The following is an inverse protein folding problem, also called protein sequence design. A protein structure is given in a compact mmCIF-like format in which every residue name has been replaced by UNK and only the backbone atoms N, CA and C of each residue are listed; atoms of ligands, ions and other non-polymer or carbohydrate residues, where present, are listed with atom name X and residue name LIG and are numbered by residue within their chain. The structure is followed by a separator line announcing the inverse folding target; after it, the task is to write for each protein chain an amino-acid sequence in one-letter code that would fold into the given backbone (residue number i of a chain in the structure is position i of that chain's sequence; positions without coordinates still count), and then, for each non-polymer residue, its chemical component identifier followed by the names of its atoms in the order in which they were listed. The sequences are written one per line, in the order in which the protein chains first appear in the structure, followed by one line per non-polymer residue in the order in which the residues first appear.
data_IF_308934628491
#
_entry.id   IF_308934628491
#
_cell.length_a   1.000
_cell.length_b   1.000
_cell.length_c   1.000
_cell.angle_alpha   90.00
_cell.angle_beta   90.00
_cell.angle_gamma   90.00
#
_symmetry.space_group_name_H-M   'P 1'
#
loop_
_entity.id
_entity.type
_entity.pdbx_description
1 polymer ?
#
# COMPACT_ATOMS: atom_id res chain seq x y z
N UNK A 1 -7.37 -11.49 -10.44
CA UNK A 1 -8.10 -12.48 -10.17
C UNK A 1 -9.60 -11.94 -10.93
N UNK A 2 -10.72 -12.75 -11.11
CA UNK A 2 -11.87 -12.09 -11.47
C UNK A 2 -13.09 -12.96 -10.94
N UNK A 3 -14.13 -12.56 -10.62
CA UNK A 3 -15.43 -12.60 -10.27
C UNK A 3 -16.28 -13.41 -11.44
N UNK A 4 -16.78 -14.62 -11.20
CA UNK A 4 -17.80 -15.69 -12.17
C UNK A 4 -19.09 -15.78 -11.70
N UNK A 5 -20.13 -14.80 -12.10
CA UNK A 5 -21.07 -15.45 -11.10
C UNK A 5 -21.85 -16.60 -11.58
N UNK A 6 -21.95 -17.39 -10.77
CA UNK A 6 -22.65 -19.16 -10.99
C UNK A 6 -23.62 -19.47 -11.56
N UNK A 7 -24.91 -18.12 -11.87
CA UNK A 7 -25.72 -18.36 -12.32
C UNK A 7 -25.82 -17.66 -14.14
N UNK A 8 -24.89 -16.89 -14.16
CA UNK A 8 -24.13 -16.57 -15.71
C UNK A 8 -22.94 -17.39 -16.30
N UNK A 9 -22.09 -18.26 -15.55
CA UNK A 9 -20.87 -18.89 -15.20
C UNK A 9 -21.63 -20.27 -16.77
N UNK A 10 -22.60 -20.95 -17.04
CA UNK A 10 -23.10 -21.78 -18.04
C UNK A 10 -23.57 -21.32 -19.25
N UNK A 11 -23.90 -19.85 -19.11
CA UNK A 11 -24.20 -18.89 -20.03
C UNK A 11 -22.79 -18.34 -20.86
N UNK A 12 -21.95 -18.77 -20.74
CA UNK A 12 -20.31 -18.38 -21.35
C UNK A 12 -19.55 -17.75 -20.31
N UNK A 13 -19.79 -17.63 -19.42
CA UNK A 13 -18.33 -17.34 -18.28
C UNK A 13 -17.29 -18.15 -18.02
N UNK A 14 -17.86 -19.55 -17.59
CA UNK A 14 -16.74 -20.23 -17.54
C UNK A 14 -15.64 -20.61 -18.98
N UNK A 15 -16.36 -19.91 -20.25
CA UNK A 15 -15.20 -19.72 -21.23
C UNK A 15 -13.89 -19.11 -20.29
N UNK A 16 -14.09 -17.80 -19.55
CA UNK A 16 -13.26 -17.27 -18.84
C UNK A 16 -11.72 -17.98 -18.28
N UNK A 17 -12.14 -19.04 -17.76
CA UNK A 17 -11.08 -20.19 -17.20
C UNK A 17 -10.47 -21.08 -17.91
N UNK A 18 -9.32 -21.18 -17.44
CA UNK A 18 -8.23 -22.49 -18.17
C UNK A 18 -7.97 -23.40 -17.03
N UNK A 19 -7.20 -24.42 -17.19
CA UNK A 19 -6.72 -25.58 -16.59
C UNK A 19 -5.82 -25.01 -15.44
N UNK A 20 -5.16 -23.95 -15.55
CA UNK A 20 -4.06 -23.09 -15.03
C UNK A 20 -4.23 -22.35 -13.71
N UNK A 21 -6.08 -22.43 -13.94
CA UNK A 21 -6.56 -21.46 -12.81
C UNK A 21 -6.79 -22.17 -11.42
N UNK A 22 -6.97 -21.67 -10.28
CA UNK A 22 -8.11 -21.92 -8.98
C UNK A 22 -8.84 -21.20 -8.75
N UNK A 23 -10.23 -22.09 -8.76
CA UNK A 23 -11.37 -21.59 -8.48
C UNK A 23 -11.71 -21.63 -6.96
N UNK A 24 -11.89 -20.61 -6.15
CA UNK A 24 -12.58 -20.70 -4.96
C UNK A 24 -14.33 -20.37 -5.09
N UNK A 25 -14.45 -21.30 -4.86
CA UNK A 25 -16.44 -21.70 -4.42
C UNK A 25 -16.55 -21.16 -3.16
N UNK A 26 -17.42 -20.30 -3.22
CA UNK A 26 -18.41 -19.74 -1.74
C UNK A 26 -19.39 -20.05 -1.43
N UNK A 27 -19.91 -20.85 -0.91
CA UNK A 27 -21.19 -21.02 -0.49
C UNK A 27 -21.25 -22.20 1.09
N UNK A 28 -21.89 -20.84 1.90
CA UNK A 28 -22.23 -21.48 3.49
C UNK A 28 -22.86 -22.48 4.06
N UNK A 29 -23.68 -23.00 3.03
CA UNK A 29 -24.41 -24.38 2.73
C UNK A 29 -23.81 -25.28 2.30
N UNK A 30 -23.01 -25.14 1.48
CA UNK A 30 -21.85 -25.67 0.33
C UNK A 30 -23.46 -27.01 -1.16
N UNK A 31 -24.54 -26.19 -0.81
CA UNK A 31 -25.44 -26.77 -1.25
C UNK A 31 -26.13 -25.99 -2.81
N UNK A 32 -25.62 -24.85 -2.85
CA UNK A 32 -26.04 -23.51 -3.48
C UNK A 32 -26.11 -24.31 -5.10
N UNK A 33 -27.64 -24.31 -5.46
CA UNK A 33 -27.69 -25.17 -6.68
C UNK A 33 -26.85 -24.63 -7.84
N UNK A 34 -26.50 -23.41 -8.23
CA UNK A 34 -26.11 -22.70 -9.48
C UNK A 34 -24.50 -23.40 -9.19
N UNK A 35 -24.26 -23.30 -7.82
CA UNK A 35 -22.13 -23.92 -7.74
C UNK A 35 -22.41 -24.81 -7.83
N UNK A 36 -23.77 -25.61 -7.68
CA UNK A 36 -23.21 -27.23 -7.75
C UNK A 36 -23.24 -27.62 -9.24
N UNK A 37 -24.11 -26.94 -10.32
CA UNK A 37 -24.46 -27.49 -11.34
C UNK A 37 -22.74 -26.90 -12.22
N UNK A 38 -22.09 -26.04 -12.12
CA UNK A 38 -20.62 -25.69 -12.48
C UNK A 38 -20.09 -27.04 -12.28
N UNK A 39 -20.29 -27.32 -11.65
CA UNK A 39 -18.61 -28.05 -10.63
C UNK A 39 -18.13 -29.60 -11.37
N UNK A 40 -19.39 -29.97 -12.47
CA UNK A 40 -19.01 -31.03 -13.25
C UNK A 40 -17.88 -30.76 -14.31
N UNK A 41 -18.27 -29.04 -15.01
CA UNK A 41 -17.30 -28.92 -15.81
C UNK A 41 -16.25 -28.33 -15.13
N UNK A 42 -15.68 -27.84 -14.24
CA UNK A 42 -14.71 -27.51 -13.60
C UNK A 42 -13.56 -28.93 -13.38
N UNK A 43 -14.47 -30.01 -12.91
CA UNK A 43 -13.81 -31.05 -12.66
C UNK A 43 -13.22 -31.94 -14.00
N UNK A 44 -14.06 -31.55 -15.09
CA UNK A 44 -13.51 -31.84 -16.53
C UNK A 44 -12.41 -30.97 -17.11
N UNK A 45 -12.24 -29.94 -16.87
CA UNK A 45 -11.13 -29.36 -17.30
C UNK A 45 -10.09 -29.03 -16.10
N UNK A 46 -10.07 -29.96 -15.14
CA UNK A 46 -8.93 -30.17 -14.37
C UNK A 46 -8.72 -28.82 -13.80
N UNK A 47 -9.78 -28.26 -13.21
CA UNK A 47 -9.20 -26.53 -12.57
C UNK A 47 -9.33 -27.23 -11.09
N UNK A 48 -8.29 -26.66 -10.41
CA UNK A 48 -8.44 -26.74 -8.87
C UNK A 48 -9.39 -26.09 -8.16
N UNK A 49 -10.60 -26.61 -7.08
CA UNK A 49 -11.43 -26.22 -7.09
C UNK A 49 -11.43 -26.05 -5.40
N UNK A 50 -11.10 -25.03 -4.59
CA UNK A 50 -10.95 -24.93 -3.24
C UNK A 50 -12.70 -24.53 -2.64
N UNK A 51 -13.02 -24.88 -1.87
CA UNK A 51 -14.06 -24.63 -1.41
C UNK A 51 -14.45 -23.46 -0.19
N UNK A 52 -14.88 -22.89 -0.07
CA UNK A 52 -15.06 -21.88 1.67
C UNK A 52 -16.82 -22.56 1.65
N UNK A 53 -16.68 -23.40 2.80
CA UNK A 53 -18.15 -23.76 3.30
C UNK A 53 -18.18 -23.90 4.91
N UNK A 54 -19.00 -23.03 5.48
CA UNK A 54 -19.76 -23.88 6.52
C UNK A 54 -20.34 -25.22 7.17
N UNK A 55 -20.17 -26.17 6.42
CA UNK A 55 -20.58 -27.27 6.48
C UNK A 55 -19.78 -28.59 5.21
N UNK A 56 -18.83 -29.11 6.59
CA UNK A 56 -18.19 -29.67 5.60
C UNK A 56 -18.48 -30.94 5.03
N UNK A 57 -19.27 -31.41 5.51
CA UNK A 57 -20.05 -32.59 4.68
C UNK A 57 -20.75 -32.75 3.71
N UNK A 58 -21.21 -31.27 3.15
CA UNK A 58 -21.69 -30.79 2.35
C UNK A 58 -21.01 -31.20 0.70
N UNK A 59 -22.02 -31.09 -0.36
CA UNK A 59 -21.62 -31.38 -1.38
C UNK A 59 -20.75 -30.65 -2.10
N UNK A 60 -20.53 -29.31 -1.53
CA UNK A 60 -19.34 -29.01 -2.41
C UNK A 60 -17.84 -29.41 -1.88
N UNK A 61 -18.22 -29.00 -0.22
CA UNK A 61 -16.45 -29.84 0.49
C UNK A 61 -16.45 -31.06 -0.06
N UNK A 62 -17.47 -31.95 -0.36
CA UNK A 62 -17.02 -33.09 -1.09
C UNK A 62 -16.44 -33.48 -1.99
N UNK A 63 -16.77 -32.60 -2.94
CA UNK A 63 -16.55 -32.36 -4.50
C UNK A 63 -14.75 -31.72 -4.36
N UNK A 64 -14.89 -30.61 -3.88
CA UNK A 64 -13.80 -29.79 -3.59
C UNK A 64 -11.92 -30.53 -3.19
N UNK A 65 -10.80 -30.41 -3.98
CA UNK A 65 -10.02 -30.42 -3.81
C UNK A 65 -9.41 -29.98 -2.51
N UNK A 66 -9.52 -28.93 -1.76
CA UNK A 66 -9.01 -28.22 -0.66
C UNK A 66 -10.86 -27.68 -0.16
N UNK A 67 -10.81 -27.52 1.41
CA UNK A 67 -12.02 -26.72 1.59
C UNK A 67 -11.46 -26.32 2.68
N UNK A 68 -12.17 -25.14 3.24
CA UNK A 68 -11.80 -24.30 3.98
C UNK A 68 -13.15 -24.11 4.87
N UNK A 69 -13.10 -23.98 6.25
CA UNK A 69 -13.56 -24.09 7.15
C UNK A 69 -14.02 -22.65 7.51
N UNK A 70 -15.43 -22.07 7.00
CA UNK A 70 -15.74 -20.44 7.30
C UNK A 70 -17.10 -20.30 8.15
N UNK A 71 -17.10 -21.83 9.30
CA UNK A 71 -18.71 -21.81 9.85
C UNK A 71 -18.23 -21.07 11.35
N UNK A 72 -19.44 -20.38 11.52
CA UNK A 72 -19.88 -19.89 12.64
C UNK A 72 -20.54 -20.39 13.38
N UNK A 73 -20.16 -20.43 14.96
CA UNK A 73 -21.01 -21.02 15.81
C UNK A 73 -22.56 -20.56 16.57
N UNK A 74 -23.21 -19.10 15.89
CA UNK A 74 -24.48 -19.00 15.44
C UNK A 74 -24.12 -17.42 14.93
N UNK A 75 -25.27 -17.14 13.98
CA UNK A 75 -25.10 -15.73 13.17
C UNK A 75 -25.93 -15.02 14.11
N UNK A 76 -25.37 -13.84 13.87
CA UNK A 76 -25.99 -12.76 14.65
C UNK A 76 -27.46 -12.06 14.62
N UNK A 77 -27.88 -12.31 13.36
CA UNK A 77 -29.06 -12.14 12.87
C UNK A 77 -30.16 -12.78 13.90
N UNK A 78 -31.02 -12.09 14.76
CA UNK A 78 -31.70 -12.28 15.54
C UNK A 78 -32.47 -13.76 15.00
N UNK A 79 -33.35 -13.50 13.98
CA UNK A 79 -34.29 -14.16 13.02
C UNK A 79 -33.55 -15.41 12.62
N UNK A 80 -31.87 -15.78 12.67
CA UNK A 80 -31.28 -16.56 11.92
C UNK A 80 -31.74 -16.68 10.09
N UNK A 81 -32.17 -16.11 9.33
CA UNK A 81 -32.65 -16.06 8.41
C UNK A 81 -31.50 -14.96 7.41
N UNK A 82 -30.83 -14.00 7.87
CA UNK A 82 -29.69 -13.42 7.23
C UNK A 82 -28.25 -13.94 7.31
N UNK A 83 -27.46 -14.36 6.35
CA UNK A 83 -26.29 -14.48 6.95
C UNK A 83 -25.09 -12.96 7.48
N UNK A 84 -24.91 -13.15 8.57
CA UNK A 84 -23.90 -11.85 8.83
C UNK A 84 -22.66 -12.18 9.35
N UNK A 85 -22.75 -13.11 10.49
CA UNK A 85 -21.72 -13.64 10.85
C UNK A 85 -20.57 -14.72 10.11
N UNK A 86 -21.59 -15.78 8.99
CA UNK A 86 -20.93 -16.25 8.49
C UNK A 86 -20.18 -15.72 6.88
N UNK A 87 -20.91 -14.47 6.62
CA UNK A 87 -20.16 -13.27 5.70
C UNK A 87 -18.93 -12.54 6.25
N UNK A 88 -18.99 -12.11 7.45
CA UNK A 88 -17.64 -11.61 8.22
C UNK A 88 -16.51 -12.61 7.96
N UNK A 89 -17.06 -13.98 8.91
CA UNK A 89 -15.84 -14.94 8.79
C UNK A 89 -15.43 -15.55 7.38
N UNK A 90 -16.38 -15.34 6.17
CA UNK A 90 -15.91 -15.62 4.91
C UNK A 90 -14.93 -14.33 4.27
N UNK A 91 -15.42 -13.06 5.04
CA UNK A 91 -14.58 -11.74 4.32
C UNK A 91 -13.12 -12.44 5.12
N UNK A 92 -13.30 -12.38 6.37
CA UNK A 92 -11.61 -12.68 7.11
C UNK A 92 -10.63 -13.60 6.11
N UNK A 93 -11.54 -14.83 6.29
CA UNK A 93 -10.78 -16.40 5.68
C UNK A 93 -9.97 -15.66 4.37
N UNK A 94 -10.68 -14.77 3.42
CA UNK A 94 -10.39 -14.19 2.24
C UNK A 94 -9.04 -13.28 2.62
N UNK A 95 -9.00 -12.32 3.54
CA UNK A 95 -7.67 -11.73 4.06
C UNK A 95 -6.82 -12.27 4.46
N UNK A 96 -6.79 -13.69 4.96
CA UNK A 96 -5.94 -14.58 5.59
C UNK A 96 -5.29 -15.23 4.57
N UNK A 97 -6.15 -15.72 3.91
CA UNK A 97 -5.08 -16.16 2.35
C UNK A 97 -4.64 -15.02 1.39
N UNK A 98 -5.17 -13.83 1.69
CA UNK A 98 -4.63 -12.83 0.55
C UNK A 98 -3.23 -12.16 1.74
N UNK A 99 -3.11 -12.07 2.92
CA UNK A 99 -2.35 -12.17 3.57
C UNK A 99 -0.76 -13.02 3.61
N UNK A 100 -1.31 -13.98 3.61
CA UNK A 100 -0.08 -15.47 3.48
C UNK A 100 0.11 -15.04 1.94
N UNK A 101 -0.48 -15.33 1.39
CA UNK A 101 0.33 -15.19 -0.36
C UNK A 101 0.66 -14.27 -0.65
N UNK A 102 0.61 -12.89 -0.09
CA UNK A 102 1.56 -11.83 -0.18
C UNK A 102 3.13 -11.98 0.39
N UNK A 103 2.80 -12.71 1.75
CA UNK A 103 4.20 -12.62 2.55
C UNK A 103 5.25 -14.00 1.83
N UNK A 104 4.15 -14.89 1.46
CA UNK A 104 4.89 -16.07 0.23
C UNK A 104 5.34 -15.63 -1.05
N UNK A 105 4.95 -14.77 -1.70
CA UNK A 105 5.18 -13.78 -2.95
C UNK A 105 6.28 -12.79 -2.17
N UNK A 106 6.90 -12.31 -1.52
CA UNK A 106 7.62 -11.52 -1.12
C UNK A 106 6.76 -10.38 -1.41
N UNK A 107 5.51 -9.90 -1.38
CA UNK A 107 4.65 -8.75 -2.01
C UNK A 107 5.47 -7.56 -1.37
N UNK A 108 5.84 -6.78 -1.83
CA UNK A 108 6.31 -5.09 -1.41
C UNK A 108 5.52 -3.92 -1.50
N UNK A 109 5.69 -3.12 -0.83
CA UNK A 109 4.52 -1.75 -0.84
C UNK A 109 5.38 -1.03 -2.40
N UNK A 110 5.70 -1.62 -3.20
CA UNK A 110 6.37 -0.68 -4.61
C UNK A 110 5.54 -1.77 -5.54
N UNK A 111 5.19 -2.74 -4.79
CA UNK A 111 4.43 -3.70 -6.11
C UNK A 111 2.47 -2.95 -5.68
N UNK A 112 2.53 -3.03 -4.38
CA UNK A 112 1.23 -2.47 -4.05
C UNK A 112 0.95 -0.94 -4.24
N UNK A 113 2.08 -0.29 -5.01
CA UNK A 113 1.97 1.06 -5.63
C UNK A 113 1.71 1.01 -6.95
N UNK A 114 2.57 0.14 -7.77
CA UNK A 114 1.95 -0.28 -9.26
C UNK A 114 0.39 -0.43 -9.42
N UNK A 115 -0.08 -1.19 -8.62
CA UNK A 115 -1.48 -1.35 -8.72
C UNK A 115 -2.29 -0.46 -8.16
N UNK A 116 -1.72 0.34 -7.62
CA UNK A 116 -2.50 1.81 -7.00
C UNK A 116 -2.21 2.90 -7.00
N UNK A 117 -2.10 3.81 -8.01
CA UNK A 117 -0.85 4.99 -8.74
C UNK A 117 -1.71 5.67 -7.92
N UNK A 118 -2.94 6.09 -8.14
CA UNK A 118 -3.86 7.23 -8.10
C UNK A 118 -3.95 7.47 -6.38
N UNK A 119 -4.39 6.54 -6.01
CA UNK A 119 -4.39 6.67 -4.09
C UNK A 119 -3.37 7.65 -3.59
N UNK A 120 -3.78 8.01 -2.15
CA UNK A 120 -2.52 8.44 -1.45
C UNK A 120 -1.71 7.98 -0.86
N UNK A 121 -1.73 6.34 -0.71
CA UNK A 121 -0.62 5.41 -0.31
C UNK A 121 0.53 4.82 -1.66
N UNK A 122 -0.44 5.07 -2.69
CA UNK A 122 0.91 4.92 -3.89
C UNK A 122 1.36 6.07 -4.27
N UNK A 123 0.37 7.28 -4.19
CA UNK A 123 1.63 8.59 -4.75
C UNK A 123 2.77 8.45 -3.50
N UNK A 124 2.61 7.78 -2.18
CA UNK A 124 3.44 8.37 -1.45
C UNK A 124 4.86 7.34 -1.32
N UNK A 125 3.94 6.06 -2.13
CA UNK A 125 5.41 5.10 -2.38
C UNK A 125 6.09 5.22 -3.44
N UNK A 126 5.30 6.12 -4.64
CA UNK A 126 5.91 6.54 -5.87
C UNK A 126 6.84 7.24 -5.70
N UNK A 127 6.37 8.63 -4.66
CA UNK A 127 7.48 9.97 -4.87
C UNK A 127 9.02 9.29 -4.42
N UNK A 128 9.67 9.95 -5.15
CA UNK A 128 11.32 9.84 -4.83
C UNK A 128 11.76 10.98 -4.01
N UNK A 129 12.98 11.33 -4.35
CA UNK A 129 13.19 12.56 -3.35
C UNK A 129 13.81 13.56 -4.73
N UNK A 130 13.68 12.97 -5.03
CA UNK A 130 14.18 14.07 -6.77
C UNK A 130 12.56 14.70 -6.83
N UNK A 131 11.70 13.86 -6.67
CA UNK A 131 10.39 14.64 -7.28
C UNK A 131 9.71 15.74 -6.23
N UNK A 132 10.33 15.66 -4.95
CA UNK A 132 10.61 16.64 -3.67
C UNK A 132 11.23 17.67 -3.91
N UNK A 133 12.40 17.44 -3.77
CA UNK A 133 13.95 18.25 -4.06
C UNK A 133 13.78 19.32 -4.63
N UNK A 134 14.24 20.17 -3.91
CA UNK A 134 14.76 21.53 -4.92
C UNK A 134 15.87 21.36 -5.12
N UNK A 135 16.29 21.56 -6.87
CA UNK A 135 17.38 21.39 -7.28
C UNK A 135 18.11 22.44 -8.44
N UNK A 136 17.06 23.79 -8.29
CA UNK A 136 17.42 25.04 -9.00
C UNK A 136 17.32 25.88 -8.37
N UNK A 137 17.58 27.31 -8.46
CA UNK A 137 17.87 28.50 -7.57
C UNK A 137 17.88 28.35 -6.42
N UNK A 138 19.51 27.11 -5.88
CA UNK A 138 19.56 26.83 -4.17
C UNK A 138 20.04 28.42 -3.80
N UNK A 139 19.86 28.64 -2.61
CA UNK A 139 20.45 30.06 -1.93
C UNK A 139 21.97 29.56 -1.66
N UNK A 140 23.23 30.11 -2.63
CA UNK A 140 23.97 29.39 -2.06
C UNK A 140 24.79 30.79 -1.74
N UNK A 141 25.43 30.07 -0.83
CA UNK A 141 26.71 31.34 -0.27
C UNK A 141 27.84 30.69 0.12
N UNK A 142 29.09 31.66 -0.18
CA UNK A 142 30.54 31.62 0.38
C UNK A 142 30.92 31.65 1.26
N UNK A 143 31.80 30.28 2.30
CA UNK A 143 31.93 30.42 4.02
C UNK A 143 32.47 32.20 4.54
N UNK A 144 33.03 33.04 3.58
CA UNK A 144 33.05 34.34 4.06
C UNK A 144 32.34 35.30 3.65
N UNK A 145 31.33 34.70 3.39
CA UNK A 145 29.66 35.58 3.22
C UNK A 145 29.56 36.29 4.70
N UNK A 146 29.05 37.53 4.66
CA UNK A 146 28.79 38.27 5.33
C UNK A 146 27.16 38.27 5.95
N UNK A 147 26.99 38.51 7.53
CA UNK A 147 25.66 38.24 7.83
C UNK A 147 24.35 39.04 7.13
N UNK A 148 24.73 40.14 7.01
CA UNK A 148 23.57 40.69 6.03
C UNK A 148 23.01 40.24 4.64
N UNK A 149 24.13 39.64 4.05
CA UNK A 149 23.80 39.14 2.69
C UNK A 149 23.38 37.82 2.35
N UNK A 150 24.22 37.10 3.64
CA UNK A 150 23.51 35.66 3.52
C UNK A 150 22.09 35.55 4.19
N UNK A 151 21.09 36.71 4.71
CA UNK A 151 19.91 37.25 5.35
C UNK A 151 19.26 37.18 4.21
N UNK A 152 19.65 38.31 3.06
CA UNK A 152 19.22 38.64 1.82
C UNK A 152 19.23 37.36 0.85
N UNK A 153 20.47 36.63 0.97
CA UNK A 153 20.27 35.39 -0.06
C UNK A 153 18.99 34.25 0.62
N UNK A 154 19.28 33.60 1.95
CA UNK A 154 18.08 33.03 2.50
C UNK A 154 16.90 33.47 2.55
N UNK A 155 16.26 34.85 2.44
CA UNK A 155 14.83 34.79 2.20
C UNK A 155 14.48 35.21 0.24
N UNK A 156 15.79 35.22 -0.04
CA UNK A 156 15.34 35.12 -1.01
C UNK A 156 14.97 33.85 -1.86
N UNK A 157 15.88 33.08 -1.02
CA UNK A 157 15.55 31.40 -1.75
C UNK A 157 14.33 31.00 -1.32
N UNK A 158 13.92 31.51 0.01
CA UNK A 158 12.75 31.05 0.46
C UNK A 158 12.71 29.41 1.35
N UNK A 159 13.55 28.91 1.24
CA UNK A 159 13.92 27.31 1.82
C UNK A 159 14.02 27.56 2.92
N UNK A 160 14.54 28.34 3.94
CA UNK A 160 14.78 28.67 5.29
C UNK A 160 16.13 27.76 5.57
N UNK A 161 16.73 28.19 4.18
CA UNK A 161 18.37 27.64 4.56
C UNK A 161 18.85 28.23 3.06
N UNK A 162 20.47 28.31 3.58
CA UNK A 162 21.57 28.34 2.65
C UNK A 162 22.50 27.00 2.46
N UNK A 163 23.00 27.04 1.55
CA UNK A 163 24.06 26.19 1.20
C UNK A 163 25.32 26.69 1.19
N UNK A 164 26.04 26.52 1.93
CA UNK A 164 27.58 26.82 1.96
C UNK A 164 28.72 26.57 0.43
N UNK A 165 28.82 26.74 -0.41
CA UNK A 165 30.05 26.11 -1.12
C UNK A 165 30.97 26.89 -1.49
N UNK A 166 32.22 26.11 -1.36
CA UNK A 166 33.56 27.29 -1.30
C UNK A 166 34.28 26.01 -2.85
N UNK A 167 35.00 27.09 -3.75
CA UNK A 167 35.98 25.94 -4.48
C UNK A 167 34.92 24.51 -5.17
N UNK A 168 33.56 24.59 -6.01
CA UNK A 168 32.82 24.01 -6.28
C UNK A 168 31.97 22.70 -5.13
N UNK A 169 32.44 22.82 -4.38
CA UNK A 169 32.26 21.95 -2.93
C UNK A 169 31.13 22.17 -1.84
N UNK A 170 30.49 21.67 -2.09
CA UNK A 170 28.94 21.41 -0.54
C UNK A 170 30.66 21.60 0.63
N UNK A 171 30.24 22.65 1.56
CA UNK A 171 31.30 22.34 2.75
C UNK A 171 30.55 22.69 4.09
N UNK A 172 28.73 22.90 3.73
CA UNK A 172 28.04 23.30 4.62
C UNK A 172 26.75 23.78 4.38
N UNK A 173 25.80 23.33 5.48
CA UNK A 173 24.12 24.07 5.42
C UNK A 173 24.23 25.39 6.41
N UNK A 174 23.26 26.56 6.69
CA UNK A 174 23.18 27.53 7.37
C UNK A 174 21.40 27.36 7.28
N UNK A 175 20.96 27.00 8.67
CA UNK A 175 19.47 26.70 8.87
C UNK A 175 18.72 28.19 9.45
N UNK A 176 17.76 28.73 9.28
CA UNK A 176 17.18 29.58 10.16
C UNK A 176 17.41 29.32 11.82
N UNK A 177 17.06 27.92 12.21
CA UNK A 177 17.65 27.91 13.66
C UNK A 177 19.45 27.93 13.82
N UNK A 178 20.29 27.86 13.18
CA UNK A 178 21.62 28.29 13.06
C UNK A 178 21.65 29.53 13.27
N UNK A 179 21.26 30.64 12.71
CA UNK A 179 21.04 31.64 12.35
C UNK A 179 20.52 32.60 13.79
N UNK A 180 19.52 31.97 14.36
CA UNK A 180 18.62 32.09 15.51
C UNK A 180 20.09 31.64 16.67
N UNK A 181 20.68 30.69 16.65
CA UNK A 181 21.38 30.63 17.87
C UNK A 181 22.50 31.41 17.60
N UNK A 182 23.04 31.49 16.77
CA UNK A 182 24.07 32.71 16.58
C UNK A 182 23.93 33.43 17.22
N UNK A 183 22.72 34.49 16.98
CA UNK A 183 22.22 36.11 16.92
C UNK A 183 22.19 36.03 19.49
N UNK A 184 21.80 34.48 19.59
CA UNK A 184 21.73 34.06 21.00
C UNK A 184 22.70 34.37 22.24
N UNK A 185 24.08 34.02 21.07
CA UNK A 185 25.43 34.00 21.93
C UNK A 185 26.29 35.38 21.96
N UNK A 186 26.33 35.86 23.50
CA UNK A 186 26.57 37.33 23.86
C UNK A 186 27.74 37.90 23.66
N UNK A 187 29.12 37.01 22.83
CA UNK A 187 30.13 36.95 22.62
C UNK A 187 30.57 37.68 21.32
N UNK A 188 29.85 38.43 20.68
CA UNK A 188 30.26 39.30 19.28
C UNK A 188 28.88 40.86 19.56
N UNK A 189 29.25 41.50 18.74
CA UNK A 189 28.03 42.84 17.99
C UNK A 189 27.73 42.10 17.50
N UNK A 190 25.91 42.17 17.82
CA UNK A 190 24.75 41.42 16.84
C UNK A 190 25.05 42.12 15.23
N UNK A 191 25.04 40.73 14.66
CA UNK A 191 25.02 40.97 13.31
C UNK A 191 26.49 41.18 12.09
N UNK A 192 27.69 40.63 13.25
CA UNK A 192 29.07 40.26 12.82
C UNK A 192 28.97 39.48 12.71
N UNK A 193 29.07 38.33 11.54
CA UNK A 193 29.09 36.87 11.83
C UNK A 193 29.57 36.85 10.42
N UNK A 194 30.56 35.70 9.64
CA UNK A 194 30.81 35.27 8.53
C UNK A 194 29.83 34.18 8.67
N UNK A 195 29.58 33.39 7.39
CA UNK A 195 28.44 32.45 7.37
C UNK A 195 29.27 30.73 7.98
N UNK A 196 30.71 31.32 7.81
CA UNK A 196 31.61 29.57 8.45
C UNK A 196 31.42 29.99 10.13
N UNK A 197 31.05 30.81 10.68
CA UNK A 197 30.72 31.06 11.66
C UNK A 197 30.15 30.68 12.29
N UNK A 198 28.67 30.79 12.00
CA UNK A 198 27.22 30.10 11.88
C UNK A 198 27.03 28.68 11.75
N UNK A 199 27.74 27.84 10.63
CA UNK A 199 27.66 26.83 10.51
C UNK A 199 27.94 25.45 11.42
#
# INVERSE_FOLDING_TARGET
SFFVHPGEALHGDLGMMTPEDVLIAISNSGETEELLKIIPVIKRRKITLIAMTGNLNSTLAKQADVCLDISVKKEACPLKLAPMSSTTATLVMGDALAAVLMKMKNFKPDDFALFHPGGSLGRKLLTKVKDLMVSKNLPIVHPDTEFNDLINVMTSGKLGLCVVIENEKLVGIITDGDLRRALKTNDKPRFDFKAKEIM
#
